data_IF_772578802575
#
_entry.id   IF_772578802575
#
_cell.length_a   1.000
_cell.length_b   1.000
_cell.length_c   1.000
_cell.angle_alpha   90.00
_cell.angle_beta   90.00
_cell.angle_gamma   90.00
#
_symmetry.space_group_name_H-M   'P 1'
#
loop_
_entity.id
_entity.type
_entity.pdbx_description
1 polymer ?
#
# COMPACT_ATOMS: atom_id res chain seq x y z
N UNK A 1 -20.47 2.35 -29.61
CA UNK A 1 -21.44 1.27 -29.42
C UNK A 1 -20.78 0.75 -27.99
N UNK A 2 -21.36 2.36 -26.82
CA UNK A 2 -21.42 1.83 -25.79
C UNK A 2 -22.14 0.82 -25.09
N UNK A 3 -21.71 -0.38 -24.22
CA UNK A 3 -22.29 -1.28 -23.56
C UNK A 3 -22.90 -0.91 -22.78
N UNK A 4 -24.76 -0.63 -22.68
CA UNK A 4 -25.31 -0.46 -21.77
C UNK A 4 -25.50 -1.88 -20.80
N UNK A 5 -24.61 -1.81 -19.30
CA UNK A 5 -24.28 -2.57 -18.44
C UNK A 5 -25.96 -3.08 -18.32
N UNK A 6 -26.54 -4.05 -18.14
CA UNK A 6 -27.84 -4.42 -17.95
C UNK A 6 -28.50 -4.29 -16.77
N UNK A 7 -29.40 -3.55 -16.36
CA UNK A 7 -29.74 -2.90 -15.18
C UNK A 7 -30.52 -4.35 -14.56
N UNK A 8 -29.51 -5.20 -13.72
CA UNK A 8 -30.26 -5.95 -12.92
C UNK A 8 -31.04 -5.41 -11.85
N UNK A 9 -32.22 -5.55 -11.48
CA UNK A 9 -33.26 -5.70 -10.96
C UNK A 9 -32.74 -5.74 -9.31
N UNK A 10 -31.95 -4.51 -8.76
CA UNK A 10 -31.59 -4.47 -7.85
C UNK A 10 -32.76 -3.92 -6.50
N UNK A 11 -33.24 -4.59 -6.02
CA UNK A 11 -34.34 -3.99 -4.51
C UNK A 11 -33.38 -3.25 -3.68
N UNK A 12 -33.94 -1.81 -3.50
CA UNK A 12 -33.10 -1.40 -1.87
C UNK A 12 -34.62 -0.81 -1.32
N UNK A 13 -33.73 -0.85 0.13
CA UNK A 13 -34.67 0.10 0.83
C UNK A 13 -33.42 1.03 1.51
N UNK A 14 -34.06 2.20 2.23
CA UNK A 14 -33.74 2.94 3.04
C UNK A 14 -34.04 2.87 4.91
N UNK A 15 -32.93 2.78 5.74
CA UNK A 15 -32.94 2.86 7.01
C UNK A 15 -31.99 3.67 7.48
N UNK A 16 -32.31 4.64 8.40
CA UNK A 16 -31.76 5.94 8.85
C UNK A 16 -30.47 6.67 8.06
N UNK A 17 -31.56 6.85 6.98
CA UNK A 17 -30.38 8.00 5.47
C UNK A 17 -30.04 7.07 4.96
N UNK A 18 -29.24 5.33 5.42
CA UNK A 18 -28.50 5.11 4.69
C UNK A 18 -29.27 3.47 3.97
N UNK A 19 -28.61 3.78 2.46
CA UNK A 19 -29.45 2.98 1.52
C UNK A 19 -28.74 1.57 1.84
N UNK A 20 -29.60 0.44 1.34
CA UNK A 20 -28.74 -1.06 1.60
C UNK A 20 -30.06 -1.69 0.00
N UNK A 21 -28.91 -2.25 -0.46
CA UNK A 21 -29.34 -2.97 -1.87
C UNK A 21 -29.55 -4.44 -1.73
N UNK A 22 -30.00 -5.44 -2.02
CA UNK A 22 -29.69 -6.57 -2.95
C UNK A 22 -29.66 -7.03 -4.34
N UNK A 23 -28.59 -7.39 -4.76
CA UNK A 23 -28.79 -7.45 -6.44
C UNK A 23 -29.05 -9.22 -6.27
N UNK A 24 -30.00 -9.32 -7.48
CA UNK A 24 -30.65 -10.95 -7.54
C UNK A 24 -29.91 -12.18 -7.55
N UNK A 25 -28.49 -11.87 -7.45
CA UNK A 25 -27.90 -13.09 -7.47
C UNK A 25 -27.45 -13.08 -5.20
N UNK A 26 -27.56 -12.30 -5.08
CA UNK A 26 -27.16 -12.03 -3.54
C UNK A 26 -27.98 -12.83 -2.44
N UNK A 27 -27.49 -13.31 -1.72
CA UNK A 27 -28.12 -13.62 -0.12
C UNK A 27 -28.49 -13.06 0.94
N UNK A 28 -27.60 -12.18 0.73
CA UNK A 28 -27.46 -10.40 1.35
C UNK A 28 -27.52 -9.50 1.30
N UNK A 29 -27.19 -8.22 2.13
CA UNK A 29 -27.78 -6.72 1.90
C UNK A 29 -26.44 -6.20 1.70
N UNK A 30 -26.34 -4.94 0.47
CA UNK A 30 -25.36 -4.36 1.02
C UNK A 30 -25.38 -3.24 0.80
N UNK A 31 -24.36 -2.46 1.70
CA UNK A 31 -24.26 -1.23 1.99
C UNK A 31 -24.35 -0.19 0.51
N UNK A 32 -25.11 0.50 0.22
CA UNK A 32 -24.94 1.23 -1.55
C UNK A 32 -25.58 0.27 -1.96
N UNK A 33 -25.04 0.65 -3.59
CA UNK A 33 -25.76 0.13 -4.74
C UNK A 33 -24.32 -0.53 -5.64
N UNK A 34 -24.27 -1.69 -5.90
CA UNK A 34 -23.30 -2.35 -6.73
C UNK A 34 -22.81 -1.94 -8.01
N UNK A 35 -21.96 -1.35 -8.33
CA UNK A 35 -21.77 -1.31 -9.99
C UNK A 35 -22.09 0.31 -10.26
N UNK A 36 -21.58 1.05 -9.37
CA UNK A 36 -21.77 2.78 -9.55
C UNK A 36 -20.76 3.29 -9.15
N UNK A 37 -20.31 4.39 -9.90
CA UNK A 37 -18.73 4.86 -9.48
C UNK A 37 -18.87 5.76 -8.37
N UNK A 38 -20.02 6.20 -7.85
CA UNK A 38 -20.19 7.72 -7.56
C UNK A 38 -21.94 6.96 -6.79
N UNK A 39 -21.82 5.51 -5.82
CA UNK A 39 -22.96 5.68 -4.80
C UNK A 39 -22.81 6.13 -3.62
N UNK A 40 -23.49 6.59 -3.89
CA UNK A 40 -23.92 7.85 -2.41
C UNK A 40 -25.07 6.62 -1.73
N UNK A 41 -24.39 5.92 -0.78
CA UNK A 41 -24.95 4.88 -0.06
C UNK A 41 -26.11 5.65 0.99
N UNK A 42 -25.72 7.45 1.08
CA UNK A 42 -26.10 8.39 2.09
C UNK A 42 -26.42 9.69 1.09
N UNK A 43 -27.61 10.19 1.09
CA UNK A 43 -28.18 11.30 0.50
C UNK A 43 -27.32 12.52 1.41
N UNK A 44 -26.58 12.85 0.45
CA UNK A 44 -25.45 13.90 1.60
C UNK A 44 -25.92 15.33 2.12
N UNK A 45 -26.99 16.18 1.88
CA UNK A 45 -28.08 16.52 2.31
C UNK A 45 -28.82 16.12 3.06
N UNK A 46 -29.17 15.30 3.45
CA UNK A 46 -30.14 13.94 4.77
C UNK A 46 -29.75 13.80 5.58
N UNK A 47 -28.34 13.44 5.61
CA UNK A 47 -27.16 12.73 6.79
C UNK A 47 -26.55 13.78 7.40
N UNK A 48 -27.10 13.56 8.69
CA UNK A 48 -26.35 14.90 9.82
C UNK A 48 -25.63 14.76 10.31
N UNK A 49 -25.50 12.94 10.94
CA UNK A 49 -24.57 12.36 12.16
C UNK A 49 -23.57 12.58 11.57
N UNK A 50 -22.45 12.87 12.72
CA UNK A 50 -20.83 12.13 12.66
C UNK A 50 -20.83 11.34 13.07
N UNK A 51 -21.46 10.17 13.67
CA UNK A 51 -21.65 8.98 13.34
C UNK A 51 -22.25 7.54 12.92
N UNK A 52 -21.30 7.00 11.85
CA UNK A 52 -22.39 5.97 11.24
C UNK A 52 -21.96 4.99 11.83
N UNK A 53 -23.40 4.43 11.93
CA UNK A 53 -23.86 2.86 12.60
C UNK A 53 -24.58 2.67 11.14
N UNK A 54 -23.78 0.98 10.72
CA UNK A 54 -24.14 0.43 9.76
C UNK A 54 -25.29 -0.81 10.38
N UNK A 55 -26.23 -1.03 10.16
CA UNK A 55 -27.32 -2.46 10.44
C UNK A 55 -26.44 -3.26 10.14
N UNK A 56 -26.63 -4.69 11.18
CA UNK A 56 -26.08 -5.78 11.13
C UNK A 56 -27.38 -6.86 9.90
N UNK A 57 -28.48 -5.80 10.22
CA UNK A 57 -29.28 -7.01 9.63
C UNK A 57 -30.43 -5.74 8.68
N UNK A 58 -31.04 -6.01 7.76
CA UNK A 58 -32.60 -5.14 7.20
C UNK A 58 -33.52 -5.41 6.72
N UNK A 59 -33.93 -5.36 6.27
CA UNK A 59 -35.53 -5.70 6.05
C UNK A 59 -36.18 -5.72 4.60
N UNK A 60 -36.22 -6.36 3.16
CA UNK A 60 -36.25 -5.61 2.05
C UNK A 60 -37.39 -6.45 1.34
N UNK A 61 -38.52 -5.89 1.18
CA UNK A 61 -39.40 -7.06 0.66
C UNK A 61 -39.95 -7.71 1.73
N UNK A 62 -40.32 -7.20 2.88
CA UNK A 62 -40.94 -8.27 4.16
C UNK A 62 -39.54 -8.91 4.79
N UNK A 63 -38.38 -9.69 4.05
CA UNK A 63 -38.00 -10.72 4.42
C UNK A 63 -36.41 -10.36 5.13
N UNK A 64 -35.84 -10.19 6.48
CA UNK A 64 -34.44 -9.82 6.65
C UNK A 64 -33.12 -10.38 6.02
N UNK A 65 -32.62 -9.97 5.94
CA UNK A 65 -31.07 -9.92 5.01
C UNK A 65 -29.75 -9.25 6.02
N UNK A 66 -28.62 -10.71 6.10
CA UNK A 66 -27.85 -9.67 6.70
C UNK A 66 -26.82 -9.05 5.82
N UNK A 67 -26.38 -7.92 6.17
CA UNK A 67 -25.63 -6.79 6.12
C UNK A 67 -23.68 -7.49 6.19
N UNK A 68 -23.40 -8.27 4.85
CA UNK A 68 -22.26 -8.63 4.78
C UNK A 68 -20.90 -7.89 3.92
N UNK A 69 -21.55 -6.75 3.04
CA UNK A 69 -20.87 -5.60 2.20
C UNK A 69 -21.09 -4.54 1.92
N UNK A 70 -20.03 -3.73 2.07
CA UNK A 70 -19.90 -2.32 2.17
C UNK A 70 -19.49 -2.03 0.41
N UNK A 71 -20.82 -1.55 -0.51
CA UNK A 71 -20.03 -1.62 -1.67
C UNK A 71 -19.13 -0.50 -2.21
N UNK A 72 -18.18 -0.62 -3.21
CA UNK A 72 -17.23 0.65 -3.59
C UNK A 72 -18.14 1.67 -4.09
N UNK A 73 -17.56 2.57 -3.55
CA UNK A 73 -17.41 4.16 -3.43
C UNK A 73 -18.90 4.34 -2.74
N UNK A 74 -19.14 3.58 -1.88
CA UNK A 74 -20.67 3.68 -1.29
C UNK A 74 -20.66 5.17 -0.18
N UNK A 75 -19.24 5.60 0.35
CA UNK A 75 -19.05 6.95 1.06
C UNK A 75 -17.97 7.68 0.39
N UNK A 76 -17.78 7.03 -0.86
CA UNK A 76 -16.81 7.81 -1.48
C UNK A 76 -16.94 9.88 -1.36
N UNK A 77 -15.97 10.53 -1.23
CA UNK A 77 -15.86 11.94 -0.55
C UNK A 77 -16.81 12.35 0.44
N UNK A 78 -17.57 11.83 1.46
CA UNK A 78 -18.51 11.42 2.31
C UNK A 78 -17.69 11.75 3.60
N UNK A 79 -17.05 13.17 3.83
CA UNK A 79 -16.62 13.55 4.64
C UNK A 79 -17.28 14.10 6.02
N UNK A 80 -18.32 13.75 6.73
CA UNK A 80 -18.71 14.04 7.81
C UNK A 80 -18.40 13.22 9.06
N UNK A 81 -18.34 11.69 8.74
CA UNK A 81 -18.03 10.82 9.76
C UNK A 81 -17.00 10.64 10.49
N UNK A 82 -16.94 10.59 11.94
CA UNK A 82 -16.16 10.74 12.80
C UNK A 82 -15.61 9.08 13.47
N UNK A 83 -16.70 8.50 13.63
CA UNK A 83 -16.97 7.14 13.97
C UNK A 83 -17.82 6.51 13.26
N UNK A 84 -17.08 5.18 12.93
CA UNK A 84 -18.04 3.95 12.04
C UNK A 84 -17.78 2.84 13.08
N UNK A 85 -19.30 2.23 13.24
CA UNK A 85 -19.68 1.01 13.61
C UNK A 85 -20.43 0.20 12.42
N UNK A 86 -19.06 -0.69 11.99
CA UNK A 86 -19.03 -1.92 11.33
C UNK A 86 -20.56 -2.98 11.63
N UNK A 87 -21.27 -3.50 10.86
CA UNK A 87 -22.06 -4.77 11.01
C UNK A 87 -20.94 -5.80 11.65
N UNK A 88 -21.66 -6.73 12.32
CA UNK A 88 -21.09 -7.57 13.12
C UNK A 88 -20.50 -8.63 11.94
N UNK A 89 -21.20 -8.57 11.70
CA UNK A 89 -20.72 -10.15 10.42
C UNK A 89 -20.26 -9.28 9.15
N UNK A 90 -19.52 -8.44 8.86
CA UNK A 90 -19.56 -8.09 7.57
C UNK A 90 -18.16 -8.24 7.58
N UNK A 91 -18.00 -9.09 5.71
CA UNK A 91 -17.42 -9.63 5.11
C UNK A 91 -16.61 -8.82 4.17
N UNK A 92 -17.04 -7.84 3.54
CA UNK A 92 -16.34 -6.97 2.59
C UNK A 92 -16.14 -5.20 2.89
N UNK A 93 -15.65 -4.67 2.68
CA UNK A 93 -15.86 -3.36 2.00
C UNK A 93 -14.64 -3.03 1.02
N UNK A 94 -15.69 -2.91 -0.08
CA UNK A 94 -15.21 -2.59 -1.38
C UNK A 94 -14.05 -1.17 -2.01
N UNK A 95 -13.84 -0.95 -3.20
CA UNK A 95 -12.63 -0.31 -3.38
C UNK A 95 -13.61 1.23 -2.86
N UNK A 96 -12.29 2.10 -2.75
CA UNK A 96 -12.52 3.86 -2.34
C UNK A 96 -14.05 3.72 -1.55
N UNK A 97 -14.69 3.05 -1.20
CA UNK A 97 -15.93 2.83 0.11
C UNK A 97 -15.66 4.18 0.87
N UNK A 98 -14.53 4.33 1.80
CA UNK A 98 -14.69 5.66 2.70
C UNK A 98 -13.70 6.36 2.00
N UNK A 99 -12.91 6.57 1.08
CA UNK A 99 -12.16 7.71 0.44
C UNK A 99 -12.64 8.66 0.20
N UNK A 100 -11.55 9.94 0.99
CA UNK A 100 -12.01 11.40 1.20
C UNK A 100 -12.66 11.30 2.14
N UNK A 101 -12.46 10.29 3.32
CA UNK A 101 -12.74 10.62 4.38
C UNK A 101 -12.83 11.61 5.51
N UNK A 102 -12.33 12.70 5.25
CA UNK A 102 -11.08 13.47 6.22
C UNK A 102 -11.36 13.48 7.72
N UNK A 103 -12.88 13.58 7.67
CA UNK A 103 -13.18 13.20 9.48
C UNK A 103 -12.73 12.18 10.02
N UNK A 104 -12.78 10.77 9.53
CA UNK A 104 -12.34 9.59 9.76
C UNK A 104 -11.02 9.73 10.18
N UNK A 105 -11.04 9.65 12.03
CA UNK A 105 -9.76 10.32 12.23
C UNK A 105 -9.36 9.18 13.44
N UNK A 106 -8.18 9.40 14.10
CA UNK A 106 -7.50 8.41 14.87
C UNK A 106 -7.05 7.02 15.00
N UNK A 107 -8.12 6.06 15.80
CA UNK A 107 -7.86 4.28 15.74
C UNK A 107 -9.10 3.65 15.08
N UNK A 108 -9.20 3.19 14.35
CA UNK A 108 -9.91 2.66 13.22
C UNK A 108 -9.91 0.84 13.48
N UNK A 109 -10.71 0.34 14.57
CA UNK A 109 -10.43 -1.33 14.49
C UNK A 109 -11.85 -1.48 13.46
N UNK A 110 -10.68 -3.09 12.58
CA UNK A 110 -11.78 -3.48 11.55
C UNK A 110 -12.38 -4.51 12.22
N UNK A 111 -13.84 -5.18 12.36
CA UNK A 111 -14.14 -5.77 12.74
C UNK A 111 -13.41 -7.17 11.82
N UNK A 112 -13.79 -8.35 13.20
CA UNK A 112 -12.87 -9.99 13.07
C UNK A 112 -13.77 -10.88 11.84
N UNK A 113 -14.91 -10.23 11.06
CA UNK A 113 -15.50 -11.11 10.02
C UNK A 113 -14.82 -10.85 9.04
N UNK A 114 -14.53 -9.66 8.62
CA UNK A 114 -13.72 -8.96 7.35
C UNK A 114 -12.61 -9.82 6.62
N UNK A 115 -13.31 -10.12 5.50
CA UNK A 115 -12.10 -11.03 4.60
C UNK A 115 -11.62 -10.52 3.34
N UNK A 116 -11.97 -9.22 3.02
CA UNK A 116 -11.96 -8.67 2.05
C UNK A 116 -11.97 -7.03 2.12
N UNK A 117 -10.56 -6.31 2.13
CA UNK A 117 -10.36 -4.75 1.41
C UNK A 117 -10.11 -4.62 1.00
N UNK A 118 -10.98 -3.48 -0.15
CA UNK A 118 -10.56 -2.86 -1.50
C UNK A 118 -9.42 -1.93 -1.91
N UNK A 119 -9.24 -1.44 -3.10
CA UNK A 119 -8.50 -0.42 -2.88
C UNK A 119 -8.78 0.75 -2.46
N UNK A 120 -7.74 1.37 -1.71
CA UNK A 120 -7.80 3.19 -1.25
C UNK A 120 -9.31 2.96 -0.68
N UNK A 121 -9.93 1.76 0.28
CA UNK A 121 -11.05 1.76 1.09
C UNK A 121 -11.29 2.79 1.81
N UNK A 122 -9.74 3.83 2.40
CA UNK A 122 -9.95 4.52 3.47
C UNK A 122 -9.35 5.73 2.80
N UNK A 123 -8.62 5.80 1.64
CA UNK A 123 -7.63 7.09 1.26
C UNK A 123 -8.00 7.94 1.69
N UNK A 124 -7.38 9.03 1.92
CA UNK A 124 -7.39 10.60 2.21
C UNK A 124 -8.42 10.36 3.56
N UNK A 125 -8.54 9.61 4.76
CA UNK A 125 -8.65 9.40 5.77
C UNK A 125 -7.30 10.09 6.60
N UNK A 126 -8.09 10.50 7.73
CA UNK A 126 -6.88 10.76 8.90
C UNK A 126 -6.71 9.83 9.70
N UNK A 127 -6.62 8.42 9.97
CA UNK A 127 -6.74 7.25 10.50
C UNK A 127 -4.73 7.25 10.91
N UNK A 128 -4.68 7.33 12.28
CA UNK A 128 -3.71 7.16 13.04
C UNK A 128 -3.25 6.08 13.02
N UNK A 129 -4.18 5.13 13.30
CA UNK A 129 -3.98 3.48 13.85
C UNK A 129 -4.83 2.73 12.94
N UNK A 130 -4.80 1.79 12.14
CA UNK A 130 -5.51 0.75 11.76
C UNK A 130 -5.34 -0.42 12.52
N UNK A 131 -6.43 -1.30 12.55
CA UNK A 131 -6.31 -2.47 13.16
C UNK A 131 -6.80 -3.25 12.12
N UNK A 132 -6.16 -4.27 11.56
CA UNK A 132 -6.64 -5.58 10.68
C UNK A 132 -7.32 -6.37 11.67
N UNK A 133 -8.01 -7.80 11.34
CA UNK A 133 -8.61 -8.71 12.35
C UNK A 133 -7.97 -9.76 11.73
N UNK A 134 -7.82 -10.82 11.95
CA UNK A 134 -7.25 -12.49 11.71
C UNK A 134 -7.94 -13.01 10.75
N UNK A 135 -8.85 -12.58 10.01
CA UNK A 135 -9.96 -13.63 9.08
C UNK A 135 -9.80 -12.37 7.79
N UNK A 136 -8.79 -11.53 7.77
CA UNK A 136 -8.68 -10.67 6.61
C UNK A 136 -7.84 -11.45 5.66
N UNK A 137 -8.15 -11.82 4.53
CA UNK A 137 -7.62 -12.74 3.76
C UNK A 137 -7.10 -12.26 2.80
N UNK A 138 -7.75 -10.86 2.02
CA UNK A 138 -6.97 -10.14 0.57
C UNK A 138 -7.08 -8.25 0.96
N UNK A 139 -6.09 -7.80 0.61
CA UNK A 139 -6.01 -6.02 0.85
C UNK A 139 -5.54 -5.83 -0.64
N UNK A 140 -6.56 -5.12 -0.91
CA UNK A 140 -6.22 -4.06 -2.17
C UNK A 140 -4.78 -2.90 -1.76
N UNK A 141 -4.86 -2.41 -3.03
CA UNK A 141 -3.57 -1.28 -3.20
C UNK A 141 -4.20 -0.53 -2.48
N UNK A 142 -3.11 0.16 -1.52
CA UNK A 142 -3.11 1.52 -0.70
C UNK A 142 -4.40 1.81 0.12
N UNK A 143 -4.51 0.85 1.14
CA UNK A 143 -5.59 1.12 2.03
C UNK A 143 -6.14 2.71 2.43
N UNK A 144 -5.01 2.85 2.94
CA UNK A 144 -5.10 4.48 3.43
C UNK A 144 -4.22 5.46 2.79
N UNK A 145 -4.14 5.26 1.50
CA UNK A 145 -3.48 6.09 0.39
C UNK A 145 -3.73 7.50 0.88
N UNK A 146 -2.50 8.21 0.19
CA UNK A 146 -2.51 9.97 0.19
C UNK A 146 -2.95 10.42 1.79
N UNK A 147 -2.39 9.72 2.64
CA UNK A 147 -3.28 9.82 4.26
C UNK A 147 -1.51 10.50 5.11
N UNK A 148 -1.19 11.69 5.27
CA UNK A 148 0.20 12.23 5.60
C UNK A 148 0.24 11.52 7.63
N UNK A 149 -1.10 11.51 8.19
CA UNK A 149 -1.05 11.07 9.71
C UNK A 149 -1.22 9.84 10.28
N UNK A 150 -1.05 8.83 8.95
CA UNK A 150 -1.24 7.20 9.32
C UNK A 150 0.33 7.03 10.19
N UNK A 151 0.18 6.27 11.54
CA UNK A 151 1.02 6.00 12.66
C UNK A 151 1.32 4.42 12.42
N UNK A 152 0.47 3.78 12.50
CA UNK A 152 0.53 2.43 12.38
C UNK A 152 -0.37 1.45 11.93
N UNK A 153 -0.12 0.53 11.31
CA UNK A 153 -0.80 -0.94 11.20
C UNK A 153 -0.25 -1.65 11.74
N UNK A 154 -1.46 -2.20 12.74
CA UNK A 154 -1.57 -3.27 13.34
C UNK A 154 -2.28 -4.61 12.67
N UNK A 155 -1.60 -5.89 12.51
CA UNK A 155 -2.35 -6.70 12.31
C UNK A 155 -2.94 -7.57 13.00
N UNK A 156 -3.44 -8.41 13.46
CA UNK A 156 -3.72 -9.46 14.47
C UNK A 156 -2.44 -10.77 14.64
N UNK A 157 -2.35 -10.94 15.25
CA UNK A 157 -0.96 -12.09 15.39
C UNK A 157 -1.35 -13.26 15.11
N UNK A 158 -2.84 -13.34 14.90
CA UNK A 158 -3.55 -14.96 14.57
C UNK A 158 -3.98 -15.43 12.89
N UNK A 159 -4.10 -13.46 12.46
CA UNK A 159 -3.81 -13.77 10.67
C UNK A 159 -3.23 -14.52 9.73
N UNK A 160 -3.51 -15.22 9.42
CA UNK A 160 -2.63 -16.26 8.55
C UNK A 160 -2.05 -15.53 7.34
N UNK A 161 -2.83 -14.91 6.76
CA UNK A 161 -2.09 -13.50 5.12
C UNK A 161 -1.28 -12.83 5.51
N UNK A 162 -1.17 -11.89 6.58
CA UNK A 162 -0.59 -10.59 7.08
C UNK A 162 0.44 -10.50 8.13
N UNK A 163 0.89 -10.08 8.07
CA UNK A 163 1.78 -9.32 9.33
C UNK A 163 2.21 -7.47 9.40
N UNK A 164 2.34 -7.24 10.80
CA UNK A 164 3.50 -5.84 10.18
C UNK A 164 4.76 -6.24 10.92
N UNK A 165 5.68 -5.27 10.78
CA UNK A 165 7.08 -5.05 11.43
C UNK A 165 6.88 -4.51 12.46
N UNK A 166 8.14 -4.06 13.31
CA UNK A 166 7.98 -3.30 14.36
C UNK A 166 7.88 -2.02 14.28
N UNK A 167 8.27 -1.38 12.83
CA UNK A 167 7.69 -0.18 12.08
C UNK A 167 6.85 -0.13 12.08
N UNK A 168 5.59 -0.97 12.36
CA UNK A 168 4.29 -1.25 11.86
C UNK A 168 3.46 -0.59 10.45
N UNK A 169 4.90 -1.59 9.73
CA UNK A 169 4.10 -1.48 8.00
C UNK A 169 3.65 -3.04 7.59
N UNK A 170 2.80 -2.59 6.64
CA UNK A 170 1.82 -3.97 6.25
C UNK A 170 2.65 -4.97 5.33
N UNK A 171 2.45 -6.00 5.58
CA UNK A 171 3.32 -7.25 4.82
C UNK A 171 2.16 -8.13 4.74
N UNK A 172 2.62 -9.27 3.82
CA UNK A 172 2.53 -10.22 3.49
C UNK A 172 3.07 -11.30 4.92
N UNK A 173 2.57 -11.93 5.67
CA UNK A 173 2.61 -13.17 6.73
C UNK A 173 4.17 -13.83 6.59
N UNK A 174 4.64 -14.09 5.82
CA UNK A 174 5.93 -14.19 5.76
C UNK A 174 7.03 -13.19 5.37
N UNK A 175 6.73 -11.86 5.10
CA UNK A 175 7.42 -10.75 4.63
C UNK A 175 7.82 -10.41 3.45
N UNK A 176 7.56 -11.24 2.77
CA UNK A 176 7.67 -11.44 1.14
C UNK A 176 7.18 -10.47 0.28
N UNK A 177 6.03 -9.70 0.68
CA UNK A 177 5.41 -8.77 -0.17
C UNK A 177 5.22 -7.67 0.97
N UNK A 178 5.66 -6.17 0.66
CA UNK A 178 5.77 -5.30 1.36
C UNK A 178 4.09 -4.49 0.59
N UNK A 179 2.91 -4.13 1.36
CA UNK A 179 1.67 -4.11 0.88
C UNK A 179 1.62 -2.16 1.42
N UNK A 180 1.86 -2.05 2.27
CA UNK A 180 2.00 0.12 2.55
C UNK A 180 2.91 -0.06 3.59
N UNK A 181 3.49 0.99 3.80
CA UNK A 181 4.22 2.02 4.98
C UNK A 181 3.63 3.13 5.46
N UNK A 182 3.77 2.97 6.67
CA UNK A 182 3.45 4.39 7.52
C UNK A 182 3.85 5.53 7.21
N UNK A 183 3.25 6.79 7.50
CA UNK A 183 3.72 8.26 6.81
C UNK A 183 4.40 8.64 8.11
N UNK A 184 5.11 8.10 8.81
CA UNK A 184 6.21 8.41 10.14
C UNK A 184 7.64 8.06 9.96
N UNK A 185 7.60 7.87 8.47
CA UNK A 185 9.59 7.23 8.57
C UNK A 185 10.22 8.59 7.58
N UNK A 186 10.88 8.72 8.13
CA UNK A 186 11.66 9.56 7.28
C UNK A 186 12.92 8.52 6.45
N UNK A 187 13.52 7.32 7.48
CA UNK A 187 14.53 6.63 6.34
C UNK A 187 14.00 5.34 6.83
N UNK A 188 13.81 4.49 5.53
CA UNK A 188 13.20 3.11 5.31
C UNK A 188 14.22 2.17 4.93
N UNK A 189 14.28 0.75 5.33
CA UNK A 189 15.13 -0.26 5.17
C UNK A 189 14.61 -1.44 4.75
N UNK A 190 14.26 -1.90 3.30
CA UNK A 190 13.53 -3.20 3.58
C UNK A 190 13.74 -4.57 4.17
N UNK A 191 13.36 -5.00 4.81
CA UNK A 191 14.23 -6.55 5.34
C UNK A 191 14.59 -7.59 3.97
N UNK A 192 15.67 -8.27 4.13
CA UNK A 192 16.02 -8.98 2.83
C UNK A 192 15.03 -9.82 2.64
N UNK A 193 13.66 -10.33 3.41
CA UNK A 193 12.50 -11.25 2.99
C UNK A 193 11.96 -10.90 1.73
N UNK A 194 11.87 -9.25 1.49
CA UNK A 194 11.03 -8.15 0.42
C UNK A 194 11.38 -8.74 -1.05
N UNK A 195 10.54 -8.99 -1.33
CA UNK A 195 10.47 -9.59 -3.12
C UNK A 195 9.80 -9.03 -3.79
N UNK A 196 8.69 -8.58 -3.78
CA UNK A 196 7.84 -7.54 -4.07
C UNK A 196 7.05 -6.46 -3.32
N UNK A 197 7.12 -5.39 -3.95
CA UNK A 197 6.78 -3.93 -3.22
C UNK A 197 5.14 -3.81 -3.88
N UNK A 198 3.66 -3.44 -3.51
CA UNK A 198 3.24 -2.96 -4.19
C UNK A 198 2.48 -1.64 -4.29
N UNK A 199 1.67 -1.63 -5.46
CA UNK A 199 1.63 -0.13 -5.72
C UNK A 199 1.15 0.60 -5.02
N UNK A 200 1.83 1.31 -5.06
CA UNK A 200 1.83 2.62 -4.30
C UNK A 200 1.92 2.79 -2.70
N UNK A 201 2.63 1.38 -2.35
CA UNK A 201 3.12 1.23 -0.91
C UNK A 201 3.55 1.78 -0.17
N UNK A 202 4.46 3.70 -0.88
CA UNK A 202 4.85 4.54 -0.36
C UNK A 202 3.81 5.62 -0.51
N UNK A 203 2.93 5.82 -0.89
CA UNK A 203 2.09 6.64 -1.53
C UNK A 203 2.06 7.73 -0.43
N UNK A 204 2.61 9.13 -0.82
CA UNK A 204 2.46 10.40 -0.04
C UNK A 204 2.84 10.28 1.35
N UNK A 205 3.89 9.53 1.51
CA UNK A 205 4.53 9.32 3.09
C UNK A 205 5.98 10.70 3.02
N UNK A 206 6.37 10.99 4.04
CA UNK A 206 7.13 11.94 3.86
C UNK A 206 8.63 11.83 4.31
N UNK A 207 8.90 9.85 3.21
CA UNK A 207 9.94 9.45 3.05
C UNK A 207 10.99 10.06 2.46
N UNK A 208 12.25 10.22 3.06
CA UNK A 208 13.89 11.08 2.45
C UNK A 208 14.54 10.03 1.55
N UNK A 209 14.84 8.83 2.47
CA UNK A 209 15.65 7.77 1.46
C UNK A 209 14.76 6.78 2.22
N UNK A 210 15.38 5.28 1.14
CA UNK A 210 15.06 3.99 1.13
C UNK A 210 16.36 3.10 0.42
N UNK A 211 16.65 2.00 1.26
CA UNK A 211 17.24 0.97 1.05
C UNK A 211 16.39 -0.19 0.50
N UNK A 212 16.59 -0.44 -0.63
CA UNK A 212 15.54 -1.77 -1.25
C UNK A 212 17.18 -2.97 -1.23
N UNK A 213 16.76 -4.23 -0.68
CA UNK A 213 18.08 -4.76 0.47
C UNK A 213 17.99 -6.28 -0.50
N UNK A 214 17.73 -6.38 -1.75
CA UNK A 214 17.60 -7.31 -2.39
C UNK A 214 17.23 -7.14 -3.95
N UNK A 215 17.20 -8.42 -4.94
CA UNK A 215 16.50 -8.49 -6.05
C UNK A 215 14.85 -8.13 -5.63
N UNK A 216 14.23 -7.10 -6.32
CA UNK A 216 12.64 -6.70 -5.98
C UNK A 216 12.31 -6.86 -7.35
N UNK A 217 10.65 -6.90 -7.20
CA UNK A 217 9.67 -6.36 -7.97
C UNK A 217 9.00 -5.20 -7.74
N UNK A 218 8.52 -4.55 -8.18
CA UNK A 218 7.92 -3.51 -8.02
C UNK A 218 6.89 -3.27 -9.10
N UNK A 219 5.39 -3.03 -8.32
CA UNK A 219 4.41 -2.77 -9.21
C UNK A 219 4.51 -1.26 -9.51
N UNK A 220 3.38 -0.84 -10.12
CA UNK A 220 3.03 0.17 -10.22
C UNK A 220 2.96 1.50 -9.48
N UNK A 221 3.55 2.63 -9.88
CA UNK A 221 3.60 3.64 -9.14
C UNK A 221 3.96 3.37 -7.38
N UNK A 222 4.81 3.06 -7.50
CA UNK A 222 5.51 2.44 -5.69
C UNK A 222 5.54 3.37 -4.87
N UNK A 223 6.44 4.60 -5.52
CA UNK A 223 6.65 6.06 -4.75
C UNK A 223 5.43 7.06 -5.24
N UNK A 224 4.39 6.50 -5.27
CA UNK A 224 3.59 7.77 -5.99
C UNK A 224 3.65 9.09 -4.66
N UNK A 225 3.18 10.53 -5.06
CA UNK A 225 3.61 11.77 -4.44
C UNK A 225 4.06 11.44 -3.35
N UNK A 226 5.70 10.89 -3.36
CA UNK A 226 6.71 11.00 -2.38
C UNK A 226 7.36 12.10 -2.33
N UNK A 227 6.85 13.64 -2.31
CA UNK A 227 7.85 14.92 -2.93
C UNK A 227 8.98 15.13 -2.05
N UNK A 228 9.47 14.36 -0.68
CA UNK A 228 9.60 14.53 0.27
C UNK A 228 11.27 13.07 -0.20
N UNK A 229 11.12 12.08 -1.31
CA UNK A 229 11.95 12.03 -1.41
C UNK A 229 13.51 11.80 -2.08
N UNK A 230 14.27 12.00 -1.11
CA UNK A 230 15.81 12.49 -2.08
C UNK A 230 16.93 11.42 -2.62
N UNK A 231 16.94 10.21 -1.78
CA UNK A 231 17.41 9.07 -1.97
C UNK A 231 17.24 8.20 -1.96
N UNK A 232 17.75 7.76 -3.23
CA UNK A 232 17.26 5.51 -3.14
C UNK A 232 18.48 4.87 -3.09
N UNK A 233 18.60 3.57 -2.40
CA UNK A 233 19.76 2.28 -2.94
C UNK A 233 19.33 1.22 -3.11
N UNK A 234 19.75 0.92 -4.31
CA UNK A 234 18.95 -0.55 -4.92
C UNK A 234 20.18 -1.66 -4.31
N UNK A 235 19.95 -2.73 -3.58
CA UNK A 235 21.28 -4.03 -3.31
C UNK A 235 20.73 -4.96 -4.59
N UNK A 236 20.56 -5.25 -5.37
CA UNK A 236 19.92 -5.85 -6.09
C UNK A 236 19.14 -5.53 -7.61
N UNK A 237 18.77 -6.38 -8.24
CA UNK A 237 18.00 -6.06 -9.52
C UNK A 237 16.46 -5.44 -9.61
N UNK A 238 16.28 -4.45 -9.97
CA UNK A 238 15.03 -4.26 -10.28
C UNK A 238 14.08 -4.93 -11.37
N UNK A 239 12.78 -5.22 -10.45
CA UNK A 239 12.09 -5.58 -12.20
C UNK A 239 10.56 -4.80 -11.89
N UNK A 240 10.17 -4.31 -12.85
CA UNK A 240 9.36 -3.44 -13.01
C UNK A 240 8.51 -3.52 -14.51
N UNK A 241 7.37 -3.78 -14.93
CA UNK A 241 6.75 -3.52 -16.18
C UNK A 241 6.18 -2.50 -16.42
N UNK A 242 6.46 -1.44 -15.45
CA UNK A 242 5.74 -0.06 -15.25
C UNK A 242 6.62 1.05 -14.68
N UNK A 243 6.02 2.30 -14.70
CA UNK A 243 6.44 3.43 -14.10
C UNK A 243 6.61 3.04 -12.32
N UNK A 244 7.82 3.56 -11.76
CA UNK A 244 7.71 3.13 -10.10
C UNK A 244 7.56 4.46 -9.35
N UNK A 245 7.88 5.76 -10.46
CA UNK A 245 7.40 6.91 -9.85
C UNK A 245 6.16 7.52 -10.33
N UNK A 246 5.17 8.21 -9.42
CA UNK A 246 4.28 8.84 -10.57
C UNK A 246 3.72 10.25 -9.27
N UNK A 247 3.87 11.45 -9.82
CA UNK A 247 2.91 12.27 -8.95
C UNK A 247 4.22 13.09 -8.02
N UNK A 248 5.75 13.42 -8.79
CA UNK A 248 6.64 14.08 -8.53
C UNK A 248 7.29 13.31 -7.24
N UNK A 249 8.69 13.57 -7.28
CA UNK A 249 9.70 13.14 -5.86
C UNK A 249 10.69 14.22 -6.01
N UNK A 250 11.45 14.79 -5.02
CA UNK A 250 12.87 15.50 -5.04
C UNK A 250 14.05 14.91 -5.43
N UNK A 251 13.70 13.79 -5.80
CA UNK A 251 15.21 12.51 -5.59
C UNK A 251 15.91 13.42 -6.79
N UNK A 252 16.91 12.96 -5.87
CA UNK A 252 18.62 13.33 -5.80
C UNK A 252 19.78 12.74 -6.46
N UNK A 253 19.73 11.28 -6.01
CA UNK A 253 20.65 10.39 -5.81
C UNK A 253 20.26 9.06 -6.27
N UNK A 254 20.39 8.32 -7.16
CA UNK A 254 20.33 6.75 -7.05
C UNK A 254 21.11 6.24 -6.55
N UNK A 255 21.83 4.82 -6.06
CA UNK A 255 22.73 4.27 -5.67
C UNK A 255 22.35 3.02 -6.39
N UNK A 256 22.67 2.29 -7.58
CA UNK A 256 22.69 0.75 -7.74
C UNK A 256 23.57 -0.27 -7.58
N UNK A 257 23.44 -1.04 -7.10
CA UNK A 257 24.10 -1.82 -6.46
C UNK A 257 23.87 -3.31 -7.24
N UNK A 258 23.77 -3.63 -8.65
CA UNK A 258 23.35 -4.92 -9.16
C UNK A 258 24.02 -5.20 -10.37
N UNK A 259 24.55 -6.48 -11.23
CA UNK A 259 24.80 -6.95 -12.30
C UNK A 259 23.72 -6.57 -13.81
N UNK A 260 22.51 -6.16 -13.31
CA UNK A 260 21.87 -6.01 -15.03
C UNK A 260 21.51 -5.11 -14.84
N UNK A 261 21.23 -4.36 -15.84
CA UNK A 261 21.06 -3.02 -16.16
C UNK A 261 19.54 -2.91 -15.86
N UNK A 262 19.26 -0.89 -15.64
CA UNK A 262 18.23 -0.35 -15.22
C UNK A 262 17.76 -0.23 -16.61
N UNK A 263 16.50 -0.30 -16.59
CA UNK A 263 15.84 0.17 -17.78
C UNK A 263 14.98 1.75 -17.40
N UNK A 264 15.12 2.38 -18.96
CA UNK A 264 14.70 3.59 -18.48
C UNK A 264 13.37 4.09 -18.08
N UNK A 265 12.46 3.47 -18.51
CA UNK A 265 11.22 3.42 -18.33
C UNK A 265 10.63 3.70 -17.13
N UNK A 266 11.13 3.08 -16.06
CA UNK A 266 11.43 3.50 -14.48
C UNK A 266 11.13 4.69 -14.16
N UNK A 267 11.70 5.10 -14.64
CA UNK A 267 11.92 7.18 -14.52
C UNK A 267 11.38 7.84 -15.06
N UNK A 268 10.61 7.19 -16.60
CA UNK A 268 9.98 8.21 -17.20
C UNK A 268 9.14 9.17 -16.77
N UNK A 269 8.69 9.30 -15.58
CA UNK A 269 7.64 10.39 -14.98
C UNK A 269 8.92 11.69 -14.16
N UNK A 270 10.44 11.37 -14.65
CA UNK A 270 11.24 12.22 -13.50
C UNK A 270 12.10 13.15 -14.37
N UNK A 271 12.37 14.46 -14.08
CA UNK A 271 13.48 15.25 -14.50
C UNK A 271 14.83 14.34 -14.10
N UNK A 272 15.21 13.94 -15.26
CA UNK A 272 16.24 13.14 -14.64
C UNK A 272 17.51 14.00 -15.22
N UNK A 273 17.59 15.08 -15.18
CA UNK A 273 18.58 16.36 -15.80
C UNK A 273 19.28 16.64 -14.07
N UNK A 274 18.76 16.40 -13.10
CA UNK A 274 19.51 16.58 -11.57
C UNK A 274 20.01 15.57 -11.09
N UNK A 275 19.43 13.89 -11.31
CA UNK A 275 19.75 12.82 -10.81
C UNK A 275 21.35 12.47 -10.92
N UNK A 276 21.64 12.05 -10.18
CA UNK A 276 23.17 11.36 -10.04
C UNK A 276 23.04 10.05 -9.77
N UNK A 277 23.42 8.96 -10.14
CA UNK A 277 23.33 7.39 -10.49
C UNK A 277 24.58 7.10 -10.26
N UNK A 278 24.89 5.83 -9.29
CA UNK A 278 26.23 5.41 -8.55
C UNK A 278 26.10 3.99 -9.13
N UNK A 279 26.99 3.25 -10.17
CA UNK A 279 26.92 1.77 -10.40
C UNK A 279 27.96 1.04 -10.01
N UNK A 280 27.73 -0.61 -9.22
CA UNK A 280 29.19 -0.59 -8.40
C UNK A 280 29.60 -1.84 -9.74
N UNK A 281 30.57 -1.57 -10.36
CA UNK A 281 31.59 -3.13 -10.89
C UNK A 281 31.10 -3.32 -12.09
N UNK A 282 31.95 -3.31 -13.02
CA UNK A 282 32.43 -3.70 -13.85
C UNK A 282 31.56 -5.18 -14.64
N UNK A 283 30.74 -4.54 -15.95
CA UNK A 283 30.86 -5.54 -17.33
C UNK A 283 29.97 -4.17 -18.26
N UNK A 284 31.34 -4.05 -19.48
CA UNK A 284 30.77 -3.38 -20.30
C UNK A 284 30.78 -4.41 -21.96
N UNK A 285 30.29 -5.00 -21.74
CA UNK A 285 29.96 -5.83 -23.44
C UNK A 285 28.63 -6.25 -23.44
N UNK A 286 27.60 -5.89 -22.37
CA UNK A 286 25.96 -6.47 -23.03
C UNK A 286 25.37 -5.19 -23.45
N UNK A 287 25.97 -3.60 -23.48
CA UNK A 287 25.32 -2.89 -23.31
C UNK A 287 25.36 -2.13 -25.20
N UNK A 288 25.47 -2.61 -25.93
CA UNK A 288 25.27 -2.48 -27.57
C UNK A 288 23.78 -2.81 -27.64
N UNK A 289 22.83 -1.58 -27.71
CA UNK A 289 21.63 -1.17 -27.60
C UNK A 289 20.61 -0.34 -27.20
N UNK A 290 21.25 -0.26 -25.40
CA UNK A 290 20.65 0.54 -24.58
C UNK A 290 21.58 1.99 -24.39
N UNK A 291 20.62 2.66 -25.33
CA UNK A 291 21.14 4.18 -24.80
C UNK A 291 21.08 4.62 -23.67
N UNK A 292 22.00 4.86 -22.63
CA UNK A 292 22.20 5.13 -21.27
C UNK A 292 21.13 6.05 -20.87
N UNK A 293 20.33 6.57 -19.53
CA UNK A 293 20.18 8.10 -19.97
C UNK A 293 20.71 9.37 -20.07
N UNK A 294 21.20 10.43 -20.24
CA UNK A 294 22.27 10.87 -20.23
C UNK A 294 22.43 11.94 -18.43
N UNK A 295 23.31 11.32 -17.64
CA UNK A 295 23.79 11.30 -16.31
C UNK A 295 23.94 10.10 -16.01
N UNK A 296 23.50 8.91 -16.27
CA UNK A 296 23.80 7.73 -15.96
C UNK A 296 25.50 7.28 -16.21
N UNK A 297 26.53 8.22 -15.80
CA UNK A 297 27.79 7.56 -15.73
C UNK A 297 28.18 6.79 -14.19
N UNK A 298 28.44 5.28 -15.53
CA UNK A 298 29.46 4.47 -14.77
C UNK A 298 30.73 5.10 -13.93
N UNK A 299 30.79 5.24 -12.93
CA UNK A 299 31.57 5.84 -12.35
C UNK A 299 32.70 4.59 -12.66
N UNK A 300 33.96 4.54 -12.99
CA UNK A 300 34.71 3.05 -12.20
C UNK A 300 35.88 3.91 -11.70
N UNK A 301 35.45 4.29 -10.32
CA UNK A 301 36.87 4.62 -8.98
C UNK A 301 36.36 3.30 -8.85
N UNK A 302 37.41 2.43 -7.79
CA UNK A 302 37.22 1.19 -7.38
C UNK A 302 36.90 1.59 -5.55
N UNK A 303 35.87 1.28 -5.30
CA UNK A 303 35.31 1.22 -3.84
C UNK A 303 36.48 1.14 -3.17
N UNK A 304 37.83 2.10 -2.84
CA UNK A 304 38.86 2.18 -1.79
C UNK A 304 38.49 2.41 -0.42
N UNK A 305 37.70 1.29 0.25
CA UNK A 305 37.47 1.53 1.69
C UNK A 305 35.72 1.04 1.66
N UNK A 306 35.86 -0.43 1.62
CA UNK A 306 34.94 -1.28 2.78
C UNK A 306 35.57 -2.18 3.15
N UNK A 307 36.97 -2.30 3.53
CA UNK A 307 37.46 -3.42 4.33
C UNK A 307 37.69 -2.55 5.38
N UNK A 308 36.93 -3.33 6.98
CA UNK A 308 37.10 -3.53 8.58
C UNK A 308 35.92 -3.22 9.16
N UNK A 309 34.92 -4.04 9.28
CA UNK A 309 34.79 -4.00 10.88
C UNK A 309 33.41 -3.57 11.43
N UNK A 310 32.50 -4.36 11.82
CA UNK A 310 32.60 -3.99 13.40
C UNK A 310 31.61 -6.11 13.74
N UNK A 311 31.93 -6.67 14.45
CA UNK A 311 32.31 -8.04 15.47
C UNK A 311 30.99 -8.59 15.69
N UNK A 312 31.62 -9.74 14.82
CA UNK A 312 30.84 -11.23 15.79
C UNK A 312 30.93 -11.11 17.14
N UNK A 313 29.62 -11.59 16.98
CA UNK A 313 30.10 -12.27 19.03
C UNK A 313 29.33 -13.18 19.20
N UNK A 314 29.47 -14.74 19.14
CA UNK A 314 29.43 -15.83 19.75
C UNK A 314 30.35 -16.58 19.60
N UNK A 315 31.25 -17.25 20.96
CA UNK A 315 31.28 -19.17 21.01
C UNK A 315 32.43 -19.71 19.81
N UNK A 316 33.56 -20.12 20.00
CA UNK A 316 34.32 -20.72 20.95
C UNK A 316 35.94 -20.75 20.34
N UNK A 317 37.10 -21.28 21.19
CA UNK A 317 37.77 -22.27 20.97
C UNK A 317 39.04 -22.15 20.21
N UNK A 318 40.13 -21.58 20.64
CA UNK A 318 41.37 -22.51 20.97
C UNK A 318 42.46 -23.15 19.95
N UNK A 319 43.75 -22.48 19.91
CA UNK A 319 44.88 -23.08 19.35
C UNK A 319 45.51 -22.39 18.46
N UNK A 320 46.89 -21.80 18.85
CA UNK A 320 47.96 -21.58 19.20
C UNK A 320 49.36 -22.03 18.02
N UNK A 321 50.28 -21.24 18.28
CA UNK A 321 51.46 -21.72 17.32
C UNK A 321 51.70 -20.70 16.14
N UNK A 322 52.66 -19.23 16.25
CA UNK A 322 53.74 -19.33 15.71
C UNK A 322 54.57 -19.84 14.66
N UNK A 323 54.89 -19.28 13.40
CA UNK A 323 56.35 -19.15 13.30
C UNK A 323 57.07 -18.24 11.96
N UNK A 324 57.68 -17.41 12.48
CA UNK A 324 58.50 -16.80 11.62
C UNK A 324 59.01 -17.26 10.51
N UNK A 325 58.68 -16.86 9.59
CA UNK A 325 60.20 -16.54 8.09
C UNK A 325 59.60 -16.06 6.82
#
# INVERSE_FOLDING_TARGET
MYHFYQSYFSISTTKNGITYTIDSTNSFAIVGIEGQTQCNAIDPNSFQSTELILDSNVKIGGINYEVLEIAPYAFYRYNHFEKIVFPNNLEKIGNNAFDRGFHIMGELSLVDSLKYLGDYCFAESRIKVLKIGKNVEKIGHCLCGADTVLEKIIVDENNPNFAHDMLYNLYSKNFSILYQVNAVIEHYTTPQTVKLIKTQAFDNIPIKSITITQDCQFERAVFHATQKLQNITFYGSIKCDDHIFRLGTSLKLIHYYSYKPVLTNLFHEMETGSIVVYCCNRFNTDFSGISPIKGFECISTPIKSCVLNYYFRSYEIFIFITILL
#
